data_IF_229533714180
#
_entry.id   IF_229533714180
#
_cell.length_a   1.000
_cell.length_b   1.000
_cell.length_c   1.000
_cell.angle_alpha   90.00
_cell.angle_beta   90.00
_cell.angle_gamma   90.00
#
_symmetry.space_group_name_H-M   'P 1'
#
loop_
_entity.id
_entity.type
_entity.pdbx_description
1 polymer ?
#
# COMPACT_ATOMS: atom_id res chain seq x y z
N UNK A 1 -18.97 15.51 53.93
CA UNK A 1 -18.50 16.58 54.67
C UNK A 1 -16.70 16.75 53.89
N UNK A 2 -16.52 17.35 53.52
CA UNK A 2 -15.73 18.50 53.33
C UNK A 2 -14.20 18.85 53.97
N UNK A 3 -13.17 19.37 53.64
CA UNK A 3 -12.60 20.68 52.88
C UNK A 3 -11.66 20.04 52.21
N UNK A 4 -11.01 20.91 50.59
CA UNK A 4 -10.83 22.80 50.43
C UNK A 4 -10.15 23.27 51.65
N UNK A 5 -9.09 23.32 51.10
CA UNK A 5 -7.92 24.39 51.34
C UNK A 5 -7.35 24.57 49.93
N UNK A 6 -7.66 25.95 49.27
CA UNK A 6 -7.34 26.92 48.91
C UNK A 6 -6.01 27.28 49.16
N UNK A 7 -5.53 27.31 47.59
CA UNK A 7 -3.82 28.29 48.41
C UNK A 7 -4.15 29.32 47.17
N UNK A 8 -4.38 30.72 47.74
CA UNK A 8 -4.54 31.94 47.11
C UNK A 8 -3.39 31.88 46.45
N UNK A 9 -3.95 32.98 45.06
CA UNK A 9 -2.67 33.78 44.42
C UNK A 9 -2.49 35.24 44.59
N UNK A 10 -1.13 35.04 45.17
CA UNK A 10 -0.62 36.50 45.36
C UNK A 10 0.84 37.25 44.31
N UNK A 11 0.26 37.97 43.80
CA UNK A 11 1.09 38.54 42.36
C UNK A 11 1.32 39.73 42.80
N UNK A 12 2.14 40.81 42.35
CA UNK A 12 3.19 42.48 42.63
C UNK A 12 4.12 41.84 43.00
N UNK A 13 5.84 41.98 42.38
CA UNK A 13 5.59 43.09 41.07
C UNK A 13 7.50 42.67 40.05
N UNK A 14 7.60 42.89 38.93
CA UNK A 14 7.58 43.87 38.31
C UNK A 14 7.17 43.62 36.80
N UNK A 15 6.33 44.09 35.96
CA UNK A 15 6.66 44.05 34.54
C UNK A 15 5.97 45.59 34.12
N UNK A 16 6.55 45.90 33.26
CA UNK A 16 5.91 47.36 32.68
C UNK A 16 4.68 47.49 31.81
N UNK A 17 3.60 48.23 31.96
CA UNK A 17 2.10 48.11 31.50
C UNK A 17 2.67 48.41 30.08
N UNK A 18 2.04 47.41 29.24
CA UNK A 18 1.63 46.69 28.10
C UNK A 18 1.37 45.90 27.82
N UNK A 19 0.10 45.36 27.36
CA UNK A 19 -0.75 44.05 27.16
C UNK A 19 -1.24 42.96 28.28
N UNK A 20 -2.03 43.77 28.99
CA UNK A 20 -3.42 43.07 29.71
C UNK A 20 -4.51 42.38 28.92
N UNK A 21 -4.48 42.81 27.55
CA UNK A 21 -6.18 41.94 26.73
C UNK A 21 -5.28 40.38 26.79
N UNK A 22 -4.42 40.07 26.53
CA UNK A 22 -3.90 38.98 26.03
C UNK A 22 -4.02 38.00 26.89
N UNK A 23 -4.40 38.18 28.17
CA UNK A 23 -4.15 36.90 29.68
C UNK A 23 -5.19 35.68 29.21
N UNK A 24 -6.31 36.64 28.94
CA UNK A 24 -7.56 35.64 28.80
C UNK A 24 -7.83 35.13 27.73
N UNK A 25 -7.42 35.27 26.59
CA UNK A 25 -7.28 34.75 25.17
C UNK A 25 -6.18 33.54 25.43
N UNK A 26 -5.11 33.68 25.64
CA UNK A 26 -3.49 32.60 26.05
C UNK A 26 -4.50 31.48 26.90
N UNK A 27 -5.06 31.96 28.28
CA UNK A 27 -5.79 31.20 29.13
C UNK A 27 -6.38 30.44 28.21
N UNK A 28 -7.86 30.99 27.54
CA UNK A 28 -8.86 29.61 26.89
C UNK A 28 -8.35 29.08 25.83
N UNK A 29 -7.07 29.55 25.15
CA UNK A 29 -6.74 28.47 24.22
C UNK A 29 -5.76 27.73 24.61
N UNK A 30 -5.24 27.89 25.83
CA UNK A 30 -4.54 27.04 26.59
C UNK A 30 -4.85 26.14 27.13
N UNK A 31 -6.12 26.26 27.77
CA UNK A 31 -7.50 25.46 28.22
C UNK A 31 -7.96 24.64 27.09
N UNK A 32 -8.13 25.38 25.57
CA UNK A 32 -8.47 24.00 24.71
C UNK A 32 -7.62 23.29 23.88
N UNK A 33 -6.28 23.41 24.20
CA UNK A 33 -5.11 22.89 24.34
C UNK A 33 -4.75 21.45 25.16
N UNK A 34 -5.30 21.54 26.25
CA UNK A 34 -5.29 20.57 27.36
C UNK A 34 -6.30 19.46 26.97
N UNK A 35 -7.85 19.98 26.84
CA UNK A 35 -8.41 19.58 26.26
C UNK A 35 -8.91 18.59 25.16
N UNK A 36 -8.28 18.87 24.00
CA UNK A 36 -7.97 18.10 23.23
C UNK A 36 -6.75 17.45 23.02
N UNK A 37 -6.79 15.57 23.16
CA UNK A 37 -5.75 15.00 22.81
C UNK A 37 -5.16 15.29 21.55
N UNK A 38 -4.84 16.44 20.84
CA UNK A 38 -4.38 16.59 19.43
C UNK A 38 -3.63 15.51 19.17
N UNK A 39 -3.99 14.95 17.68
CA UNK A 39 -3.96 14.19 16.64
C UNK A 39 -2.93 15.18 16.26
N UNK A 40 -1.49 14.31 16.27
CA UNK A 40 -0.29 15.09 15.75
C UNK A 40 -0.74 15.76 14.18
N UNK A 41 -0.10 17.09 14.04
CA UNK A 41 -0.61 17.04 12.48
C UNK A 41 0.10 16.08 11.30
N UNK A 42 0.11 15.70 10.56
CA UNK A 42 0.69 14.79 9.73
C UNK A 42 2.23 15.45 9.14
N UNK A 43 2.72 14.31 9.86
CA UNK A 43 4.33 14.43 9.35
C UNK A 43 5.06 14.86 7.89
N UNK A 44 3.82 13.92 7.39
CA UNK A 44 4.14 14.57 5.79
C UNK A 44 3.26 15.42 5.17
N UNK A 45 3.14 15.05 4.09
CA UNK A 45 2.42 16.35 2.87
C UNK A 45 1.40 14.81 2.01
N UNK A 46 1.15 14.04 2.47
CA UNK A 46 0.29 12.89 2.48
C UNK A 46 -1.22 13.83 1.37
N UNK A 47 -2.20 13.66 0.72
CA UNK A 47 -3.19 14.02 0.53
C UNK A 47 -4.35 12.75 0.42
N UNK A 48 -5.08 12.94 0.68
CA UNK A 48 -5.95 12.03 0.69
C UNK A 48 -6.95 12.36 -0.83
N UNK A 49 -6.85 10.99 -1.79
CA UNK A 49 -7.04 10.99 -2.99
C UNK A 49 -8.83 10.36 -3.47
N UNK A 50 -8.62 9.10 -2.81
CA UNK A 50 -10.42 8.31 -3.22
C UNK A 50 -10.98 8.38 -1.48
N UNK A 51 -12.12 8.73 -1.75
CA UNK A 51 -13.03 8.43 -0.85
C UNK A 51 -14.36 8.33 -1.43
N UNK A 52 -14.63 7.25 -1.03
CA UNK A 52 -16.19 6.79 -1.51
C UNK A 52 -17.20 6.51 -0.13
N UNK A 53 -18.67 6.29 0.30
CA UNK A 53 -19.50 5.57 0.70
C UNK A 53 -19.09 4.27 1.37
N UNK A 54 -18.61 3.80 2.75
CA UNK A 54 -18.48 2.64 3.07
C UNK A 54 -17.65 1.87 2.66
N UNK A 55 -16.74 2.51 1.13
CA UNK A 55 -15.72 1.27 0.90
C UNK A 55 -14.65 1.68 1.20
N UNK A 56 -13.59 0.63 0.74
CA UNK A 56 -12.29 0.61 1.37
C UNK A 56 -11.37 0.41 -0.30
N UNK A 57 -10.61 1.22 -0.61
CA UNK A 57 -9.91 1.43 -1.48
C UNK A 57 -8.30 0.71 -0.89
N UNK A 58 -7.39 -0.17 -1.89
CA UNK A 58 -6.06 -0.41 -1.65
C UNK A 58 -6.12 -1.27 -2.73
N UNK A 59 -4.13 -1.30 -3.02
CA UNK A 59 -2.95 -1.78 -4.15
C UNK A 59 -3.51 -0.57 -5.72
N UNK A 60 -3.26 0.89 -5.46
CA UNK A 60 -3.03 1.35 -6.94
C UNK A 60 -1.87 1.03 -7.48
N UNK A 61 -2.68 1.28 -8.42
CA UNK A 61 -1.84 0.64 -10.14
C UNK A 61 -2.33 1.71 -10.82
N UNK A 62 -1.44 2.95 -11.30
CA UNK A 62 -0.95 3.76 -12.40
C UNK A 62 -1.04 3.55 -13.41
N UNK A 63 -1.81 3.77 -14.16
CA UNK A 63 -2.37 3.32 -15.90
C UNK A 63 -0.67 3.86 -16.59
N UNK A 64 -0.55 3.19 -17.50
CA UNK A 64 0.44 3.77 -18.36
C UNK A 64 0.29 5.48 -18.96
N UNK A 65 -0.46 5.55 -19.14
CA UNK A 65 -1.36 7.12 -19.47
C UNK A 65 -0.93 8.12 -18.78
N UNK A 66 -0.92 7.87 -17.49
CA UNK A 66 -0.96 8.28 -16.55
C UNK A 66 -2.41 8.84 -15.92
N UNK A 67 -3.70 8.94 -16.88
CA UNK A 67 -4.78 9.45 -16.48
C UNK A 67 -5.63 8.80 -15.47
N UNK A 68 -5.35 7.35 -15.37
CA UNK A 68 -6.02 6.15 -14.56
C UNK A 68 -5.50 6.13 -13.49
N UNK A 69 -6.19 5.46 -12.59
CA UNK A 69 -5.49 4.45 -11.25
C UNK A 69 -6.52 3.11 -11.10
N UNK A 70 -5.78 1.75 -11.38
CA UNK A 70 -6.77 0.62 -10.56
C UNK A 70 -6.63 0.20 -9.01
N UNK A 71 -7.64 0.14 -8.64
CA UNK A 71 -8.00 0.14 -7.46
C UNK A 71 -8.52 -1.30 -7.00
N UNK A 72 -8.41 -1.99 -6.15
CA UNK A 72 -9.09 -2.54 -5.05
C UNK A 72 -10.12 -2.55 -4.31
N UNK A 73 -11.30 -2.31 -4.70
CA UNK A 73 -12.70 -1.79 -3.90
C UNK A 73 -13.37 -3.03 -3.55
N UNK A 74 -13.29 -2.62 -1.83
CA UNK A 74 -14.27 -3.51 -0.89
C UNK A 74 -15.31 -2.76 0.18
N UNK A 75 -16.68 -3.04 -0.72
CA UNK A 75 -17.60 -2.46 -0.06
C UNK A 75 -18.83 -3.49 0.47
N UNK A 76 -18.79 -3.75 1.72
CA UNK A 76 -18.91 -5.33 2.67
C UNK A 76 -18.24 -6.31 2.15
N UNK A 77 -19.17 -7.07 2.10
CA UNK A 77 -18.70 -8.15 1.39
C UNK A 77 -18.13 -8.66 -0.29
N UNK A 78 -18.43 -7.36 -1.16
CA UNK A 78 -18.04 -7.53 -2.63
C UNK A 78 -16.74 -6.70 -2.81
N UNK A 79 -16.15 -7.29 -3.11
CA UNK A 79 -14.58 -6.97 -3.85
C UNK A 79 -14.70 -6.79 -5.22
N UNK A 80 -14.32 -5.82 -6.01
CA UNK A 80 -13.82 -5.52 -7.77
C UNK A 80 -12.43 -4.82 -7.80
N UNK A 81 -12.22 -4.85 -8.71
CA UNK A 81 -11.06 -4.17 -9.60
C UNK A 81 -12.26 -2.73 -9.98
N UNK A 82 -11.84 -1.35 -9.32
CA UNK A 82 -12.23 -0.45 -10.05
C UNK A 82 -11.04 0.43 -10.79
N UNK A 83 -11.32 2.02 -11.58
CA UNK A 83 -10.84 2.81 -11.95
C UNK A 83 -11.51 3.84 -11.60
N UNK A 84 -10.40 4.89 -11.34
CA UNK A 84 -10.07 6.03 -10.76
C UNK A 84 -9.63 7.26 -11.82
N UNK A 85 -10.43 8.59 -11.87
CA UNK A 85 -9.36 9.46 -12.56
C UNK A 85 -7.63 9.39 -11.43
N UNK A 86 -6.99 9.18 -12.00
CA UNK A 86 -5.52 9.99 -11.41
C UNK A 86 -5.85 11.37 -10.56
N UNK A 87 -6.52 12.54 -11.49
CA UNK A 87 -5.90 13.64 -10.90
C UNK A 87 -6.84 14.34 -9.49
N UNK A 88 -8.06 13.63 -9.51
CA UNK A 88 -8.73 13.80 -8.41
C UNK A 88 -9.65 12.16 -7.71
N UNK A 89 -8.98 11.59 -7.94
CA UNK A 89 -9.76 10.08 -7.34
C UNK A 89 -11.10 9.79 -7.85
N UNK A 90 -11.49 10.47 -8.60
CA UNK A 90 -12.87 10.40 -8.57
C UNK A 90 -13.42 8.94 -9.57
N UNK A 91 -14.43 8.38 -9.10
CA UNK A 91 -14.35 7.06 -10.39
C UNK A 91 -14.93 7.51 -11.58
N UNK A 92 -13.68 6.66 -12.41
CA UNK A 92 -14.23 6.61 -13.49
C UNK A 92 -15.09 5.30 -14.43
N UNK A 93 -14.63 4.23 -13.48
CA UNK A 93 -16.05 3.07 -13.50
C UNK A 93 -15.38 2.27 -12.28
N UNK A 94 -17.01 2.39 -11.42
CA UNK A 94 -17.23 1.32 -10.07
C UNK A 94 -16.55 -0.25 -9.97
N UNK A 95 -16.51 -0.69 -11.26
CA UNK A 95 -16.52 -2.17 -11.20
C UNK A 95 -16.00 -2.58 -12.75
N UNK A 96 -15.07 -2.90 -12.95
CA UNK A 96 -14.67 -3.45 -14.26
C UNK A 96 -13.81 -5.29 -13.88
N UNK A 97 -14.11 -5.70 -12.66
CA UNK A 97 -14.43 -7.10 -12.57
C UNK A 97 -14.82 -7.41 -11.30
N UNK A 98 -15.53 -8.56 -10.67
CA UNK A 98 -15.87 -8.61 -9.31
C UNK A 98 -15.90 -10.03 -8.93
N UNK A 99 -15.16 -11.41 -10.29
CA UNK A 99 -14.70 -12.50 -9.19
C UNK A 99 -13.34 -12.71 -9.82
N UNK A 100 -12.96 -11.84 -9.44
CA UNK A 100 -11.72 -11.58 -9.84
C UNK A 100 -10.79 -12.17 -8.20
N UNK A 101 -9.57 -13.11 -8.15
CA UNK A 101 -8.97 -13.53 -6.99
C UNK A 101 -8.22 -12.16 -6.51
N UNK A 102 -9.02 -11.57 -5.95
CA UNK A 102 -8.62 -10.13 -5.41
C UNK A 102 -7.63 -10.26 -3.94
N UNK A 103 -6.66 -9.74 -4.10
CA UNK A 103 -5.63 -10.10 -3.54
C UNK A 103 -4.67 -9.58 -4.44
N UNK A 104 -4.18 -8.00 -4.86
CA UNK A 104 -3.32 -7.37 -5.92
C UNK A 104 -3.13 -8.39 -6.91
N UNK A 105 -4.07 -9.48 -7.44
CA UNK A 105 -4.10 -9.99 -8.56
C UNK A 105 -4.45 -9.41 -10.11
N UNK A 106 -3.98 -8.23 -9.98
CA UNK A 106 -4.18 -7.64 -11.17
C UNK A 106 -3.38 -6.49 -11.60
N UNK A 107 -3.63 -5.85 -13.05
CA UNK A 107 -2.48 -5.11 -13.73
C UNK A 107 -3.10 -4.39 -14.85
N UNK A 108 -2.03 -3.40 -15.20
CA UNK A 108 -2.40 -2.85 -16.73
C UNK A 108 -1.49 -4.01 -17.44
N UNK A 109 -2.67 -4.46 -18.83
CA UNK A 109 -1.50 -4.64 -19.80
C UNK A 109 -0.77 -3.94 -20.58
N UNK A 110 -1.76 -3.06 -21.24
CA UNK A 110 -1.15 -2.13 -22.36
C UNK A 110 -2.49 -0.86 -21.79
N UNK A 111 -2.12 0.26 -22.57
CA UNK A 111 -2.82 1.59 -22.29
C UNK A 111 -4.34 1.15 -22.32
N UNK A 112 -4.80 0.90 -22.81
CA UNK A 112 -6.26 0.16 -23.21
C UNK A 112 -6.64 -1.32 -22.50
N UNK A 113 -5.89 -1.95 -21.93
CA UNK A 113 -6.40 -3.61 -21.28
C UNK A 113 -5.85 -3.72 -20.02
N UNK A 114 -6.38 -4.09 -19.32
CA UNK A 114 -6.01 -4.78 -17.84
C UNK A 114 -6.11 -6.70 -18.09
N UNK A 115 -5.15 -7.00 -17.06
CA UNK A 115 -5.43 -8.37 -16.82
C UNK A 115 -5.60 -8.44 -15.37
N UNK A 116 -6.17 -9.50 -15.01
CA UNK A 116 -6.24 -10.62 -13.77
C UNK A 116 -6.88 -11.42 -13.21
N UNK A 117 -6.48 -12.27 -12.53
CA UNK A 117 -6.40 -13.85 -12.07
C UNK A 117 -8.14 -14.43 -11.56
N UNK A 118 -8.88 -15.11 -12.31
CA UNK A 118 -9.92 -15.29 -12.58
C UNK A 118 -9.93 -16.80 -12.51
N UNK A 119 -11.20 -17.61 -11.33
CA UNK A 119 -11.43 -18.98 -11.42
C UNK A 119 -12.69 -19.12 -12.81
N UNK A 120 -13.22 -17.83 -13.25
CA UNK A 120 -14.27 -18.20 -13.99
C UNK A 120 -14.09 -19.64 -15.15
N UNK A 121 -14.78 -19.95 -15.48
CA UNK A 121 -15.12 -21.05 -16.33
C UNK A 121 -14.23 -22.01 -16.33
N UNK A 122 -14.66 -22.30 -15.26
CA UNK A 122 -14.01 -24.06 -13.76
C UNK A 122 -12.81 -24.14 -13.50
N UNK A 123 -11.77 -23.28 -13.75
CA UNK A 123 -10.32 -23.35 -13.89
C UNK A 123 -9.52 -21.68 -13.38
N UNK A 124 -8.55 -21.99 -12.95
CA UNK A 124 -7.90 -20.71 -12.78
C UNK A 124 -6.74 -20.27 -14.10
N UNK A 125 -7.30 -18.49 -14.41
CA UNK A 125 -6.59 -18.07 -15.72
C UNK A 125 -5.80 -17.23 -15.58
N UNK A 126 -5.25 -16.63 -16.14
CA UNK A 126 -5.00 -14.86 -16.36
C UNK A 126 -6.09 -14.63 -17.71
N UNK A 127 -6.54 -13.44 -17.14
CA UNK A 127 -7.73 -12.81 -17.94
C UNK A 127 -7.28 -11.67 -18.32
N UNK A 128 -7.66 -11.36 -19.52
CA UNK A 128 -7.92 -9.30 -20.09
C UNK A 128 -9.05 -8.84 -20.22
N UNK A 129 -9.62 -8.16 -20.11
CA UNK A 129 -10.68 -6.86 -20.61
C UNK A 129 -10.39 -5.75 -21.14
N UNK A 130 -11.11 -4.74 -21.58
CA UNK A 130 -10.68 -3.54 -21.98
C UNK A 130 -10.79 -2.22 -20.43
N UNK A 131 -10.38 -1.95 -20.44
CA UNK A 131 -9.90 -1.11 -19.11
C UNK A 131 -10.97 0.18 -18.74
N UNK A 132 -12.08 0.37 -19.44
CA UNK A 132 -13.09 1.14 -19.25
C UNK A 132 -14.47 0.05 -18.62
N UNK A 133 -13.69 -1.30 -18.55
CA UNK A 133 -15.31 -2.76 -17.89
C UNK A 133 -15.57 -2.49 -19.12
N UNK A 134 -16.01 -2.32 -20.44
CA UNK A 134 -16.89 -2.32 -21.65
C UNK A 134 -16.33 -3.79 -22.34
N UNK A 135 -17.01 -3.97 -22.78
CA UNK A 135 -16.99 -5.25 -23.75
C UNK A 135 -16.43 -6.53 -23.37
N UNK A 136 -15.85 -7.34 -24.29
CA UNK A 136 -15.84 -8.62 -23.92
C UNK A 136 -14.74 -8.90 -23.05
N UNK A 137 -14.51 -10.14 -21.77
CA UNK A 137 -13.46 -10.61 -21.07
C UNK A 137 -12.79 -11.68 -21.88
N UNK A 138 -11.70 -11.77 -22.20
CA UNK A 138 -11.15 -12.83 -23.14
C UNK A 138 -9.99 -13.68 -21.95
N UNK A 139 -9.65 -14.96 -22.26
CA UNK A 139 -8.98 -16.14 -21.09
C UNK A 139 -7.10 -15.26 -21.84
N UNK A 140 -6.19 -14.71 -21.54
CA UNK A 140 -5.38 -14.93 -22.03
C UNK A 140 -4.48 -16.76 -22.20
N UNK A 141 -3.91 -16.86 -20.81
CA UNK A 141 -3.63 -18.04 -20.47
C UNK A 141 -4.51 -18.97 -19.29
N UNK A 142 -4.69 -20.58 -19.69
CA UNK A 142 -5.41 -21.26 -18.67
C UNK A 142 -3.84 -21.18 -17.63
N UNK A 143 -4.37 -21.22 -16.21
CA UNK A 143 -3.10 -21.61 -15.02
C UNK A 143 -3.77 -22.92 -14.36
N UNK A 144 -2.91 -23.16 -13.42
CA UNK A 144 -3.21 -23.91 -12.23
C UNK A 144 -2.88 -23.83 -10.76
N UNK A 145 -3.50 -24.03 -10.38
CA UNK A 145 -3.14 -24.47 -8.70
C UNK A 145 -3.38 -23.43 -8.03
N UNK A 146 -2.44 -22.83 -6.52
CA UNK A 146 -3.21 -21.08 -6.07
C UNK A 146 -1.78 -20.26 -6.31
N UNK A 147 -2.31 -19.38 -7.43
CA UNK A 147 -1.58 -18.31 -7.41
C UNK A 147 -1.88 -16.98 -7.45
N UNK A 148 -0.76 -16.34 -7.27
CA UNK A 148 -0.84 -15.08 -6.56
C UNK A 148 -0.19 -13.97 -7.19
N UNK A 149 -0.65 -12.45 -7.17
CA UNK A 149 -0.10 -11.11 -7.96
C UNK A 149 0.70 -11.27 -9.33
N UNK A 150 0.15 -12.03 -10.55
CA UNK A 150 0.65 -11.77 -11.51
C UNK A 150 1.16 -10.68 -12.06
N UNK A 151 2.78 -10.52 -13.06
CA UNK A 151 3.27 -10.01 -13.91
C UNK A 151 3.27 -10.60 -15.56
N UNK A 152 2.51 -9.64 -16.33
CA UNK A 152 2.86 -10.35 -17.63
C UNK A 152 4.17 -8.97 -18.24
N UNK A 153 5.21 -10.22 -18.90
CA UNK A 153 6.31 -9.75 -19.87
C UNK A 153 5.57 -9.33 -21.02
N UNK A 154 6.80 -8.55 -21.74
CA UNK A 154 6.59 -8.63 -22.95
C UNK A 154 6.85 -9.38 -24.25
N UNK A 155 7.17 -10.61 -23.64
CA UNK A 155 7.04 -12.00 -24.43
C UNK A 155 5.69 -12.65 -24.06
N UNK A 156 4.77 -12.25 -23.31
CA UNK A 156 3.70 -12.77 -22.62
C UNK A 156 4.22 -13.98 -21.69
N UNK A 157 5.00 -14.17 -21.39
CA UNK A 157 5.69 -14.99 -20.24
C UNK A 157 5.00 -14.31 -19.05
N UNK A 158 4.38 -15.38 -17.74
CA UNK A 158 4.11 -14.80 -16.86
C UNK A 158 4.88 -15.15 -15.72
N UNK A 159 5.41 -13.93 -14.66
CA UNK A 159 5.67 -13.96 -13.20
C UNK A 159 4.28 -14.03 -12.38
N UNK A 160 4.46 -15.28 -11.43
CA UNK A 160 3.87 -14.86 -10.20
C UNK A 160 4.18 -15.49 -9.10
N UNK A 161 3.66 -15.67 -7.87
CA UNK A 161 3.74 -16.02 -7.09
C UNK A 161 3.16 -17.28 -6.32
N UNK A 162 3.36 -18.29 -6.20
CA UNK A 162 2.56 -19.91 -6.30
C UNK A 162 2.92 -19.99 -4.68
N UNK A 163 1.47 -20.34 -4.02
CA UNK A 163 1.53 -20.72 -3.01
C UNK A 163 1.26 -21.99 -2.60
N UNK A 164 1.89 -22.75 -2.01
CA UNK A 164 2.28 -24.71 -1.77
C UNK A 164 1.69 -24.66 0.04
N UNK A 165 0.92 -25.08 0.32
CA UNK A 165 0.13 -25.52 1.13
C UNK A 165 0.94 -26.56 1.93
N UNK A 166 1.45 -25.77 3.25
CA UNK A 166 2.30 -26.77 4.07
C UNK A 166 1.30 -27.62 4.73
N UNK A 167 1.61 -29.11 4.76
CA UNK A 167 1.14 -30.15 5.17
C UNK A 167 1.52 -30.21 6.83
N UNK A 168 0.84 -29.67 7.76
CA UNK A 168 0.68 -29.24 9.20
C UNK A 168 -0.36 -29.81 9.80
N UNK A 169 -0.09 -31.10 9.84
CA UNK A 169 -0.87 -32.15 10.92
C UNK A 169 -1.54 -31.54 11.90
N UNK A 170 -3.19 -30.89 11.33
CA UNK A 170 -4.14 -30.17 12.57
C UNK A 170 -3.96 -29.32 13.83
N UNK A 171 -2.89 -28.60 13.23
CA UNK A 171 -3.15 -27.30 14.26
C UNK A 171 -4.22 -26.23 14.16
N UNK A 172 -5.28 -25.97 14.99
CA UNK A 172 -6.07 -25.02 14.91
C UNK A 172 -5.91 -23.61 14.22
N UNK A 173 -5.58 -23.19 12.65
CA UNK A 173 -5.44 -22.06 12.31
C UNK A 173 -6.40 -21.37 13.10
N UNK A 174 -5.79 -20.35 14.29
CA UNK A 174 -6.67 -19.64 14.62
C UNK A 174 -7.48 -18.23 13.43
N UNK A 175 -8.54 -18.64 13.42
CA UNK A 175 -9.41 -17.43 12.55
C UNK A 175 -8.55 -16.00 12.90
N UNK A 176 -7.76 -15.80 12.86
CA UNK A 176 -7.33 -14.56 12.71
C UNK A 176 -7.55 -13.76 11.78
N UNK A 177 -8.61 -12.95 11.78
CA UNK A 177 -9.19 -11.70 10.75
C UNK A 177 -7.99 -11.69 9.91
N UNK A 178 -7.83 -12.15 8.51
CA UNK A 178 -6.94 -11.71 7.25
C UNK A 178 -7.30 -9.82 7.24
N UNK A 179 -6.20 -9.81 7.87
CA UNK A 179 -6.03 -8.35 7.17
C UNK A 179 -5.89 -8.37 6.48
N UNK A 180 -6.28 -7.29 5.37
CA UNK A 180 -6.09 -6.53 3.74
C UNK A 180 -5.01 -6.00 3.48
N UNK A 181 -4.72 -5.33 4.46
CA UNK A 181 -3.13 -4.62 4.45
C UNK A 181 -2.25 -6.08 4.22
N UNK A 182 -1.86 -7.14 5.11
CA UNK A 182 -1.07 -7.97 4.90
C UNK A 182 -1.61 -9.08 3.85
N UNK A 183 -0.44 -8.87 2.65
CA UNK A 183 -0.70 -9.86 1.65
C UNK A 183 0.62 -10.85 1.40
N UNK A 184 1.63 -10.86 2.43
CA UNK A 184 2.86 -11.57 2.19
C UNK A 184 2.82 -12.68 3.16
N UNK A 185 1.99 -12.43 3.99
CA UNK A 185 1.60 -13.69 5.25
C UNK A 185 0.38 -14.26 4.49
N UNK A 186 0.13 -15.46 4.07
CA UNK A 186 -0.61 -16.27 4.03
C UNK A 186 -0.49 -17.83 4.97
N UNK A 187 -1.08 -17.82 6.28
CA UNK A 187 -0.93 -19.23 7.01
C UNK A 187 -1.45 -20.12 6.57
N UNK A 188 -0.31 -20.84 6.60
CA UNK A 188 -0.49 -22.50 5.91
C UNK A 188 0.17 -22.28 4.68
N UNK A 189 0.40 -21.37 4.06
CA UNK A 189 1.54 -21.72 2.97
C UNK A 189 2.93 -21.16 2.69
N UNK A 190 3.68 -21.77 2.14
CA UNK A 190 4.95 -21.38 1.69
C UNK A 190 4.71 -20.81 0.34
N UNK A 191 5.17 -19.81 -0.24
CA UNK A 191 5.78 -18.89 -1.56
C UNK A 191 6.32 -19.25 -2.58
N UNK A 192 7.01 -19.23 -3.66
CA UNK A 192 7.50 -19.09 -4.59
C UNK A 192 7.53 -18.54 -5.83
N UNK A 193 8.31 -17.02 -6.59
CA UNK A 193 8.19 -16.81 -7.46
C UNK A 193 8.52 -18.13 -8.60
N UNK A 194 7.54 -18.15 -9.37
CA UNK A 194 7.78 -18.76 -11.06
C UNK A 194 7.07 -18.05 -11.68
N UNK A 195 7.84 -18.81 -13.14
CA UNK A 195 7.53 -18.28 -14.31
C UNK A 195 7.06 -18.79 -15.15
N UNK A 196 5.63 -18.82 -16.22
CA UNK A 196 5.23 -19.55 -16.55
C UNK A 196 5.54 -18.99 -17.71
N UNK A 197 6.13 -19.98 -18.70
CA UNK A 197 6.03 -19.54 -20.71
C UNK A 197 5.30 -19.54 -21.00
N UNK A 198 4.89 -19.43 -22.39
CA UNK A 198 4.04 -19.26 -23.60
C UNK A 198 3.80 -20.85 -24.30
N UNK A 199 4.61 -21.41 -23.59
CA UNK A 199 3.85 -23.25 -24.02
C UNK A 199 3.44 -23.44 -22.60
N UNK A 200 3.32 -22.54 -21.62
CA UNK A 200 2.56 -23.88 -20.36
C UNK A 200 3.26 -24.01 -19.76
N UNK A 201 5.05 -24.19 -19.65
CA UNK A 201 5.83 -25.08 -18.66
C UNK A 201 6.12 -23.72 -17.67
N UNK A 202 6.36 -24.32 -16.43
CA UNK A 202 6.42 -23.68 -15.22
C UNK A 202 8.16 -23.68 -15.07
N UNK A 203 8.99 -22.35 -14.42
CA UNK A 203 9.77 -22.66 -13.90
C UNK A 203 9.66 -21.83 -12.10
N UNK A 204 10.37 -22.81 -11.39
CA UNK A 204 10.72 -21.67 -10.32
C UNK A 204 11.98 -20.74 -10.27
N UNK A 205 11.53 -19.57 -9.61
CA UNK A 205 13.06 -18.71 -9.84
C UNK A 205 13.43 -18.24 -8.20
N UNK A 206 12.78 -17.64 -7.34
CA UNK A 206 13.25 -17.70 -6.29
C UNK A 206 12.22 -18.42 -4.97
N UNK A 207 12.41 -18.42 -3.97
CA UNK A 207 11.32 -18.14 -2.83
C UNK A 207 10.91 -16.72 -2.52
N UNK A 208 9.71 -16.31 -2.55
CA UNK A 208 9.12 -14.64 -1.86
C UNK A 208 8.04 -15.01 -2.74
N UNK A 209 7.51 -13.57 -2.33
CA UNK A 209 6.23 -12.96 -2.70
C UNK A 209 6.37 -11.35 -3.30
N UNK A 210 5.47 -10.72 -3.65
CA UNK A 210 5.36 -9.87 -3.75
C UNK A 210 5.94 -8.90 -5.02
N UNK A 211 6.35 -10.14 -6.49
CA UNK A 211 7.05 -9.07 -7.51
C UNK A 211 6.29 -8.48 -7.92
N UNK A 212 7.69 -7.40 -8.36
CA UNK A 212 7.35 -5.90 -9.33
C UNK A 212 8.48 -5.80 -10.43
N UNK A 213 8.15 -6.16 -12.00
CA UNK A 213 8.79 -5.74 -12.89
C UNK A 213 9.71 -4.47 -13.04
N UNK A 214 10.81 -3.85 -12.99
CA UNK A 214 11.16 -3.14 -14.04
C UNK A 214 10.89 -2.61 -14.97
N UNK A 215 11.05 -1.17 -14.81
CA UNK A 215 10.12 -0.77 -16.43
C UNK A 215 11.39 -0.83 -17.72
N UNK A 216 12.21 -1.70 -17.73
CA UNK A 216 12.99 -2.39 -18.44
C UNK A 216 12.63 -3.96 -18.79
N UNK A 217 11.89 -4.46 -18.33
CA UNK A 217 11.14 -5.69 -18.41
C UNK A 217 12.25 -6.83 -18.20
N UNK A 218 13.47 -6.70 -17.44
CA UNK A 218 14.58 -7.40 -17.37
C UNK A 218 14.74 -8.23 -16.04
N UNK A 219 14.49 -7.05 -14.99
CA UNK A 219 14.37 -7.91 -13.42
C UNK A 219 13.20 -7.56 -13.31
N UNK A 220 12.86 -8.59 -11.94
CA UNK A 220 11.78 -8.34 -10.49
C UNK A 220 12.78 -8.20 -9.52
N UNK A 221 11.81 -7.16 -8.51
CA UNK A 221 12.60 -6.51 -7.48
C UNK A 221 11.05 -7.63 -6.59
N UNK A 222 11.45 -8.18 -5.25
CA UNK A 222 10.64 -9.19 -4.36
C UNK A 222 11.09 -8.91 -3.28
N UNK A 223 10.29 -9.46 -2.57
CA UNK A 223 10.41 -9.94 -0.77
C UNK A 223 10.89 -11.26 -0.94
N UNK A 224 11.62 -11.74 0.11
CA UNK A 224 12.20 -12.69 0.33
C UNK A 224 12.80 -12.51 1.76
N UNK A 225 12.07 -14.27 2.79
CA UNK A 225 12.62 -13.88 3.97
C UNK A 225 13.89 -14.36 4.15
N UNK A 226 15.00 -13.48 5.13
CA UNK A 226 16.34 -14.27 5.32
C UNK A 226 16.30 -13.93 6.67
N UNK A 227 16.19 -15.37 7.58
CA UNK A 227 16.20 -15.35 8.64
C UNK A 227 15.17 -15.23 9.65
N UNK A 228 15.99 -14.02 10.16
CA UNK A 228 13.57 -13.44 10.88
C UNK A 228 13.52 -11.73 10.61
N UNK A 229 13.55 -11.29 9.23
CA UNK A 229 13.26 -10.39 8.38
C UNK A 229 13.23 -10.77 7.47
N UNK A 230 12.34 -9.76 6.92
CA UNK A 230 12.09 -10.13 5.32
C UNK A 230 12.76 -8.74 4.50
N UNK A 231 13.35 -8.71 3.18
CA UNK A 231 14.06 -8.31 3.14
C UNK A 231 14.03 -8.00 1.31
N UNK A 232 14.46 -6.99 0.59
CA UNK A 232 13.72 -7.01 -1.14
C UNK A 232 15.25 -7.53 -1.29
N UNK A 233 14.92 -8.48 -2.57
CA UNK A 233 15.93 -9.02 -3.72
C UNK A 233 15.37 -8.33 -5.02
N UNK A 234 16.46 -8.79 -5.82
CA UNK A 234 16.52 -8.48 -7.53
C UNK A 234 16.81 -9.52 -7.88
N UNK A 235 16.22 -9.93 -9.31
CA UNK A 235 16.60 -10.97 -9.71
C UNK A 235 16.24 -11.04 -11.08
N UNK A 236 16.99 -11.60 -12.06
CA UNK A 236 16.36 -11.17 -13.60
C UNK A 236 15.21 -12.19 -13.88
N UNK A 237 14.78 -11.54 -15.17
CA UNK A 237 13.55 -12.44 -15.18
C UNK A 237 13.68 -13.88 -16.09
N UNK A 238 15.06 -14.48 -16.20
CA UNK A 238 15.45 -15.05 -16.73
C UNK A 238 15.49 -16.51 -15.46
N UNK A 239 16.02 -16.28 -14.27
CA UNK A 239 16.55 -16.30 -12.98
C UNK A 239 17.87 -16.43 -12.66
N UNK A 240 19.22 -15.32 -13.42
CA UNK A 240 20.21 -14.84 -12.99
C UNK A 240 20.08 -13.83 -12.05
N UNK A 241 21.06 -13.82 -11.33
CA UNK A 241 21.54 -12.55 -10.96
C UNK A 241 21.05 -11.70 -9.68
N UNK A 242 20.55 -13.31 -8.86
CA UNK A 242 20.12 -12.68 -7.86
C UNK A 242 20.90 -11.83 -6.33
N UNK A 243 20.46 -10.98 -6.33
CA UNK A 243 21.31 -9.87 -5.48
C UNK A 243 20.04 -9.07 -4.48
N UNK A 244 20.60 -9.35 -2.72
CA UNK A 244 19.94 -8.61 -2.02
C UNK A 244 20.15 -7.09 -2.19
N UNK A 245 18.99 -6.41 -1.88
CA UNK A 245 18.70 -4.70 -2.26
C UNK A 245 18.73 -4.15 -0.66
N UNK A 246 18.13 -4.33 0.51
CA UNK A 246 18.19 -4.34 2.11
C UNK A 246 18.41 -5.21 2.75
N UNK A 247 19.00 -4.55 4.05
CA UNK A 247 19.50 -5.63 5.01
C UNK A 247 19.45 -5.18 6.52
N UNK A 248 18.50 -4.16 6.83
CA UNK A 248 18.14 -3.70 8.01
C UNK A 248 17.51 -4.93 8.74
N UNK A 249 17.38 -4.76 9.74
CA UNK A 249 16.38 -5.35 10.55
C UNK A 249 15.06 -4.76 10.62
N UNK A 250 14.43 -5.40 9.92
CA UNK A 250 12.82 -4.69 9.18
C UNK A 250 12.15 -5.69 8.91
N UNK A 251 10.83 -5.76 8.03
CA UNK A 251 10.25 -6.36 7.41
C UNK A 251 10.10 -5.48 6.11
N UNK A 252 11.10 -5.60 5.03
CA UNK A 252 10.55 -5.06 4.07
C UNK A 252 9.47 -5.78 2.76
N UNK A 253 8.50 -5.13 2.67
CA UNK A 253 7.65 -5.65 1.57
C UNK A 253 6.90 -5.15 0.53
N UNK A 254 5.97 -5.58 -0.39
CA UNK A 254 4.92 -4.46 -1.35
C UNK A 254 6.34 -3.77 -2.33
N UNK A 255 7.09 -4.34 -2.93
CA UNK A 255 8.01 -3.56 -3.74
C UNK A 255 6.90 -2.96 -4.98
N UNK A 256 7.58 -1.86 -5.52
CA UNK A 256 7.44 -1.33 -6.92
C UNK A 256 8.64 -0.65 -7.51
N UNK A 257 8.81 -0.26 -8.54
CA UNK A 257 9.80 0.72 -9.16
C UNK A 257 9.13 2.25 -9.37
N UNK A 258 10.42 3.36 -9.37
CA UNK A 258 9.76 4.26 -9.76
C UNK A 258 9.78 3.94 -11.85
N UNK A 259 8.74 4.84 -12.55
CA UNK A 259 8.93 4.91 -13.47
C UNK A 259 9.93 5.05 -14.41
N UNK A 260 11.07 5.46 -13.75
CA UNK A 260 12.31 6.11 -14.77
C UNK A 260 13.56 5.00 -14.27
N UNK A 261 12.78 3.91 -13.33
CA UNK A 261 13.71 2.35 -12.99
C UNK A 261 14.62 3.39 -11.81
N UNK A 262 15.07 4.16 -11.24
CA UNK A 262 15.83 4.34 -10.72
C UNK A 262 15.78 4.26 -9.32
N UNK A 263 14.75 3.80 -8.57
CA UNK A 263 13.83 4.01 -7.55
C UNK A 263 13.50 2.63 -7.54
N UNK A 264 13.38 2.23 -5.94
CA UNK A 264 12.71 1.02 -5.42
C UNK A 264 11.78 1.29 -4.43
N UNK A 265 10.47 1.84 -4.31
CA UNK A 265 9.49 1.86 -3.49
C UNK A 265 9.07 0.66 -3.04
N UNK A 266 9.08 0.62 -1.53
CA UNK A 266 8.72 -0.29 -1.24
C UNK A 266 7.93 -0.23 0.58
N UNK A 267 7.25 -0.82 1.20
CA UNK A 267 6.14 -0.92 2.36
C UNK A 267 7.76 -1.80 3.62
N UNK A 268 7.69 -0.33 4.77
CA UNK A 268 9.01 -1.27 6.32
C UNK A 268 8.54 -0.72 6.95
N UNK A 269 8.73 -1.44 8.04
CA UNK A 269 7.95 -0.90 9.35
C UNK A 269 9.28 -0.41 10.09
N UNK A 270 10.49 -0.02 9.35
CA UNK A 270 11.82 0.12 9.94
C UNK A 270 12.23 1.09 11.00
N UNK A 271 10.85 2.58 10.54
CA UNK A 271 11.45 3.41 11.56
C UNK A 271 10.94 2.78 12.91
N UNK A 272 9.98 1.61 13.29
CA UNK A 272 9.97 1.41 14.56
C UNK A 272 10.01 -0.50 14.89
N UNK A 273 11.33 -0.65 14.31
CA UNK A 273 11.33 -2.08 14.24
C UNK A 273 11.33 -3.05 15.66
N UNK A 274 11.15 -2.27 16.42
CA UNK A 274 11.00 -3.22 17.52
C UNK A 274 9.82 -4.21 17.52
N UNK A 275 10.36 -5.20 17.12
CA UNK A 275 9.46 -6.38 17.31
C UNK A 275 8.93 -7.01 18.35
N UNK A 276 9.60 -6.77 19.11
CA UNK A 276 9.25 -7.14 20.71
C UNK A 276 7.27 -6.23 20.83
N UNK A 277 7.20 -5.02 20.62
CA UNK A 277 6.35 -4.50 20.72
C UNK A 277 4.73 -4.88 19.93
N UNK A 278 4.63 -5.85 19.40
CA UNK A 278 3.34 -6.53 18.67
C UNK A 278 2.30 -5.47 18.63
N UNK A 279 1.75 -5.30 17.52
CA UNK A 279 0.27 -4.05 17.16
C UNK A 279 1.14 -2.62 17.11
N UNK A 280 1.75 -1.93 17.04
CA UNK A 280 2.24 -0.70 16.82
C UNK A 280 3.34 -0.58 16.34
N UNK A 281 3.71 -1.43 15.10
CA UNK A 281 4.72 -1.11 14.23
C UNK A 281 3.88 -0.22 13.31
N UNK A 282 4.33 0.86 13.09
CA UNK A 282 4.27 1.96 12.00
C UNK A 282 4.69 1.37 10.61
N UNK A 283 4.00 1.47 9.66
CA UNK A 283 4.61 1.06 7.77
C UNK A 283 4.10 2.41 7.35
N UNK A 284 5.86 2.64 7.14
CA UNK A 284 5.83 3.71 5.96
C UNK A 284 6.47 3.41 4.35
N UNK A 285 6.03 4.50 3.70
CA UNK A 285 6.56 4.13 2.36
C UNK A 285 7.83 4.55 2.54
N UNK A 286 9.26 3.70 1.61
CA UNK A 286 10.42 3.90 1.66
C UNK A 286 10.60 3.62 0.11
N UNK A 287 11.57 4.19 0.01
CA UNK A 287 12.75 4.75 -1.35
C UNK A 287 14.19 3.91 -1.38
N UNK A 288 14.87 3.50 -1.97
CA UNK A 288 16.07 3.07 -2.22
C UNK A 288 16.54 3.07 -3.83
N UNK A 289 17.78 3.60 -3.86
CA UNK A 289 17.86 3.49 -5.14
C UNK A 289 18.12 2.18 -5.91
N UNK A 290 17.97 1.86 -7.19
CA UNK A 290 17.75 0.88 -7.29
C UNK A 290 19.60 -0.03 -7.45
N UNK A 291 20.62 0.24 -6.75
CA UNK A 291 22.01 0.42 -6.90
C UNK A 291 21.56 -0.52 -4.78
N UNK A 292 20.80 -0.03 -4.61
CA UNK A 292 21.07 -0.56 -3.28
C UNK A 292 21.33 0.82 -2.30
N UNK A 293 21.47 1.92 -2.29
CA UNK A 293 21.54 3.35 -1.66
C UNK A 293 20.95 4.23 -1.13
N UNK A 294 21.28 5.38 -1.52
CA UNK A 294 20.25 6.52 -0.82
C UNK A 294 18.99 6.27 -0.02
N UNK A 295 18.91 5.05 0.87
CA UNK A 295 17.47 5.08 1.80
C UNK A 295 16.54 6.57 2.25
N UNK A 296 15.58 6.27 1.95
CA UNK A 296 15.05 7.44 2.03
C UNK A 296 13.56 7.32 2.60
N UNK A 297 13.37 7.50 3.48
CA UNK A 297 11.52 7.52 4.14
C UNK A 297 11.12 8.70 3.23
N UNK A 298 9.67 8.38 2.57
CA UNK A 298 8.61 8.96 1.76
C UNK A 298 7.77 9.84 2.93
N UNK A 299 6.84 8.34 3.51
CA UNK A 299 5.84 8.43 4.67
C UNK A 299 6.40 8.73 5.78
N UNK A 300 5.75 9.52 6.82
CA UNK A 300 5.74 9.76 8.20
C UNK A 300 4.69 9.99 8.72
N UNK A 301 3.58 9.08 8.89
CA UNK A 301 2.48 8.92 9.82
C UNK A 301 2.40 7.94 10.78
N UNK A 302 1.81 7.85 11.80
CA UNK A 302 1.03 6.42 12.66
C UNK A 302 0.23 5.73 11.99
N UNK A 303 -0.28 6.06 10.99
CA UNK A 303 -1.19 4.96 10.06
C UNK A 303 0.20 3.99 9.37
N UNK A 304 -0.82 2.79 8.78
CA UNK A 304 -0.16 2.04 8.55
C UNK A 304 -0.46 2.21 6.42
N UNK A 305 0.46 2.62 5.39
CA UNK A 305 0.88 3.55 4.39
C UNK A 305 1.45 2.02 3.79
N UNK A 306 0.81 1.35 2.51
CA UNK A 306 1.42 0.38 1.86
C UNK A 306 1.01 -0.01 0.54
N UNK A 307 1.74 -0.90 -0.51
CA UNK A 307 1.73 -0.99 -1.89
C UNK A 307 2.13 0.32 -2.50
N UNK A 308 3.07 1.27 -2.43
CA UNK A 308 3.43 2.30 -3.16
C UNK A 308 3.45 2.16 -4.73
N UNK A 309 2.59 2.99 -5.59
CA UNK A 309 3.20 2.74 -6.83
C UNK A 309 3.59 4.21 -7.33
N UNK A 310 4.72 4.88 -7.87
CA UNK A 310 4.91 6.29 -8.78
C UNK A 310 3.87 6.30 -9.98
N UNK A 311 3.49 7.02 -10.21
CA UNK A 311 3.11 7.27 -11.56
C UNK A 311 3.79 8.17 -12.39
N UNK A 312 3.19 8.24 -13.89
CA UNK A 312 4.27 9.34 -14.42
C UNK A 312 4.30 10.23 -14.55
N UNK A 313 3.39 11.10 -13.82
CA UNK A 313 3.24 12.28 -13.44
C UNK A 313 4.36 12.98 -11.85
N UNK A 314 5.04 11.74 -11.65
CA UNK A 314 6.10 11.58 -10.59
C UNK A 314 5.32 11.58 -9.30
N UNK A 315 4.03 11.79 -8.90
CA UNK A 315 3.35 11.32 -7.97
C UNK A 315 3.62 9.97 -7.27
N UNK A 316 3.43 9.83 -5.92
CA UNK A 316 3.14 8.31 -5.38
C UNK A 316 2.34 7.85 -4.65
N UNK A 317 1.28 6.83 -5.02
CA UNK A 317 0.07 6.67 -4.72
C UNK A 317 -0.05 5.09 -3.64
N UNK A 318 -0.47 5.63 -2.67
CA UNK A 318 -0.16 4.25 -1.83
C UNK A 318 -1.52 4.62 -1.32
N UNK A 319 -2.05 2.71 -0.34
CA UNK A 319 -2.64 2.90 0.21
C UNK A 319 -3.09 3.25 1.94
N UNK A 320 -3.58 3.79 2.90
CA UNK A 320 -3.67 4.28 4.45
C UNK A 320 -4.77 4.09 4.80
N UNK A 321 -4.52 3.92 5.82
CA UNK A 321 -5.25 4.15 7.37
C UNK A 321 -5.96 4.97 8.50
N UNK A 322 -4.71 6.17 7.57
CA UNK A 322 -4.92 7.56 8.04
C UNK A 322 -6.31 8.04 8.50
N UNK A 323 -6.68 8.77 9.17
CA UNK A 323 -7.52 9.18 9.81
C UNK A 323 -8.18 10.45 8.78
N UNK A 324 -9.40 9.96 8.25
CA UNK A 324 -10.18 10.97 7.53
C UNK A 324 -10.26 12.30 8.38
N UNK A 325 -10.60 13.46 7.98
CA UNK A 325 -11.10 14.35 8.65
C UNK A 325 -12.63 15.02 8.53
N UNK A 326 -12.87 15.55 8.94
CA UNK A 326 -14.43 16.32 8.25
C UNK A 326 -14.13 17.17 7.40
N UNK A 327 -13.23 17.83 7.41
CA UNK A 327 -12.62 18.67 6.56
C UNK A 327 -12.55 17.77 4.98
N UNK A 328 -12.06 16.65 4.77
CA UNK A 328 -12.07 15.82 4.03
C UNK A 328 -13.01 15.09 3.25
N UNK A 329 -14.14 14.64 4.61
CA UNK A 329 -15.37 14.47 4.27
C UNK A 329 -16.21 15.18 3.00
N UNK A 330 -15.85 16.66 3.96
CA UNK A 330 -16.76 17.52 2.76
C UNK A 330 -16.26 17.90 1.55
N UNK A 331 -14.78 17.65 1.17
CA UNK A 331 -14.06 17.59 -0.10
C UNK A 331 -14.57 16.80 -1.18
N UNK A 332 -14.63 15.51 -0.51
CA UNK A 332 -15.29 14.04 -1.04
C UNK A 332 -16.55 14.04 -1.18
N UNK A 333 -17.38 15.08 -0.97
CA UNK A 333 -18.82 15.06 -0.74
C UNK A 333 -19.16 13.38 0.18
N UNK A 334 -18.88 13.06 0.97
CA UNK A 334 -18.85 11.91 1.71
C UNK A 334 -19.47 11.97 3.28
N UNK A 335 -20.80 11.39 3.56
CA UNK A 335 -21.02 11.49 4.89
C UNK A 335 -20.46 10.87 6.13
N UNK A 336 -19.45 10.10 5.60
CA UNK A 336 -18.75 8.85 6.56
C UNK A 336 -18.11 8.09 5.89
N UNK A 337 -16.53 7.78 6.00
CA UNK A 337 -15.75 6.91 5.88
C UNK A 337 -16.32 5.63 6.60
N UNK A 338 -15.50 4.31 5.77
CA UNK A 338 -15.92 3.18 6.46
C UNK A 338 -14.54 3.07 7.59
N UNK A 339 -15.15 2.62 8.76
CA UNK A 339 -14.59 2.08 9.95
C UNK A 339 -13.07 1.35 9.81
N UNK A 340 -11.82 1.37 9.88
CA UNK A 340 -10.84 0.40 9.47
C UNK A 340 -10.82 0.29 8.60
N UNK A 341 -10.81 1.28 7.57
CA UNK A 341 -10.55 1.48 6.13
C UNK A 341 -9.21 1.73 5.69
N UNK A 342 -9.13 1.15 4.48
CA UNK A 342 -8.08 1.72 3.47
C UNK A 342 -8.52 2.58 2.52
N UNK A 343 -7.92 3.68 2.33
CA UNK A 343 -8.09 4.66 1.56
C UNK A 343 -6.66 4.87 0.62
N UNK A 344 -6.82 5.35 -0.74
CA UNK A 344 -5.70 5.88 -1.89
C UNK A 344 -5.19 6.82 -1.54
N UNK A 345 -4.48 7.49 -1.03
CA UNK A 345 -3.17 8.55 -0.82
C UNK A 345 -2.31 8.89 -2.15
N UNK A 346 -2.14 10.10 -1.94
CA UNK A 346 -0.92 10.49 -2.89
C UNK A 346 0.17 11.52 -2.28
N UNK A 347 1.52 11.62 -2.69
CA UNK A 347 2.66 12.55 -2.33
C UNK A 347 3.36 12.50 -2.90
N UNK A 348 3.64 13.92 -3.10
CA UNK A 348 5.16 13.93 -4.23
C UNK A 348 6.11 13.75 -4.33
N UNK A 349 7.01 13.12 -4.55
CA UNK A 349 8.49 12.95 -4.52
C UNK A 349 8.87 13.77 -3.87
N UNK A 350 9.84 13.16 -2.31
CA UNK A 350 10.75 14.37 -1.86
C UNK A 350 11.09 15.33 -2.37
N UNK A 351 10.85 16.70 -2.22
CA UNK A 351 12.28 17.30 -3.00
C UNK A 351 13.17 17.88 -1.99
N UNK A 352 14.19 17.61 -2.61
CA UNK A 352 15.25 17.74 -1.53
C UNK A 352 15.40 19.75 -0.40
N UNK A 353 14.64 19.56 0.16
CA UNK A 353 14.76 20.61 0.70
C UNK A 353 14.84 20.45 2.34
N UNK A 354 16.10 20.11 2.83
CA UNK A 354 16.67 20.35 4.19
C UNK A 354 18.00 19.74 4.08
N UNK A 355 19.07 20.61 4.12
CA UNK A 355 19.89 20.30 4.82
C UNK A 355 19.58 21.00 6.18
#
# INVERSE_FOLDING_TARGET
MRHITMLSLALLLAAPAAHAENVLEWLETSANSISNKTAHAPADSAELLTLESKESEMYPQPSPNGKYILTLSRQGKQTSISRRYSENGDPANSVIANDARALDSFGWKDEGHIYYLSERAGGLGLWEKISDGEGMQRRIQPLHGALTQPLVLADESIIAVRMKAIDYKKKTISKTKHDAFNNWQVAGFTSEIVRFNQDGSERILAEGINPALAPDGKSIVFAMQAGRSVHLFRINTDGSDLIQVTDARSVDVQPSWSSDGKWILFTSNRADADMRKKGKSQWDIWAIGSDGRNLTQITRDAARDGAARMGKDGRIYFHSDRAISKEMLHQHQVKSAAAHSFHIWTIGWPTTAQQ
#
